data_IF_035162950144
#
_entry.id   IF_035162950144
#
_cell.length_a   1.000
_cell.length_b   1.000
_cell.length_c   1.000
_cell.angle_alpha   90.00
_cell.angle_beta   90.00
_cell.angle_gamma   90.00
#
_symmetry.space_group_name_H-M   'P 1'
#
loop_
_entity.id
_entity.type
_entity.pdbx_description
1 polymer ?
#
# COMPACT_ATOMS: atom_id res chain seq x y z
N UNK A 1 -4.71 -11.95 19.95
CA UNK A 1 -5.20 -11.11 19.57
C UNK A 1 -4.25 -10.01 19.75
N UNK A 2 -3.82 -9.49 20.71
CA UNK A 2 -2.85 -8.26 20.94
C UNK A 2 -1.82 -8.25 19.93
N UNK A 3 -1.31 -9.59 19.33
CA UNK A 3 -0.54 -9.60 18.18
C UNK A 3 -0.59 -8.99 17.27
N UNK A 4 -1.55 -9.02 16.74
CA UNK A 4 -2.53 -8.60 15.58
C UNK A 4 -2.65 -6.99 15.41
N UNK A 5 -3.05 -6.27 16.78
CA UNK A 5 -3.38 -5.01 16.60
C UNK A 5 -1.84 -4.42 16.99
N UNK A 6 -0.49 -4.87 17.70
CA UNK A 6 0.36 -4.53 18.37
C UNK A 6 1.67 -4.28 17.17
N UNK A 7 0.90 -5.41 16.05
CA UNK A 7 1.69 -4.89 14.58
C UNK A 7 1.26 -3.94 13.73
N UNK A 8 0.03 -3.44 14.21
CA UNK A 8 -0.63 -2.50 13.03
C UNK A 8 -0.47 -0.90 13.28
N UNK A 9 -0.87 -0.86 14.44
CA UNK A 9 0.03 0.78 15.20
C UNK A 9 0.82 1.14 14.93
N UNK A 10 2.49 -0.29 14.75
CA UNK A 10 3.85 -0.36 14.34
C UNK A 10 4.04 0.15 13.13
N UNK A 11 3.47 -0.65 12.44
CA UNK A 11 3.47 -0.44 10.69
C UNK A 11 2.99 0.46 9.97
N UNK A 12 1.89 1.35 10.54
CA UNK A 12 1.35 2.79 10.14
C UNK A 12 1.92 3.81 9.83
N UNK A 13 2.95 4.13 11.06
CA UNK A 13 3.61 5.61 10.79
C UNK A 13 5.01 5.01 9.74
N UNK A 14 5.20 3.85 9.96
CA UNK A 14 6.40 3.20 9.09
C UNK A 14 5.94 3.47 7.65
N UNK A 15 4.67 2.80 7.06
CA UNK A 15 4.30 3.08 5.90
C UNK A 15 3.64 4.45 5.65
N UNK A 16 3.56 5.23 6.47
CA UNK A 16 3.12 6.94 6.24
C UNK A 16 4.42 7.62 6.00
N UNK A 17 5.39 7.19 6.77
CA UNK A 17 6.51 7.72 6.68
C UNK A 17 7.38 7.25 5.29
N UNK A 18 7.09 6.52 4.88
CA UNK A 18 7.64 5.72 3.60
C UNK A 18 7.08 6.57 2.63
N UNK A 19 5.58 6.54 2.29
CA UNK A 19 4.75 6.90 1.23
C UNK A 19 4.87 8.50 1.25
N UNK A 20 4.99 8.88 2.10
CA UNK A 20 5.09 10.27 2.34
C UNK A 20 6.51 10.56 1.74
N UNK A 21 7.64 10.36 2.03
CA UNK A 21 9.17 10.71 1.27
C UNK A 21 8.79 10.51 -0.52
N UNK A 22 7.94 9.08 -0.29
CA UNK A 22 8.04 9.55 -2.31
C UNK A 22 7.26 10.58 -2.82
N UNK A 23 6.13 10.92 -1.91
CA UNK A 23 5.65 11.98 -2.27
C UNK A 23 5.87 12.84 -2.33
N UNK A 24 6.84 13.36 -1.21
CA UNK A 24 7.74 14.24 -1.14
C UNK A 24 8.78 14.74 -2.35
N UNK A 25 8.97 13.27 -2.92
CA UNK A 25 10.22 13.11 -3.74
C UNK A 25 9.60 13.19 -5.23
N UNK A 26 8.40 13.44 -5.38
CA UNK A 26 7.49 13.75 -6.55
C UNK A 26 7.52 11.82 -7.38
N UNK A 27 7.94 11.28 -6.58
CA UNK A 27 8.17 9.66 -7.14
C UNK A 27 6.59 9.11 -6.97
N UNK A 28 6.19 9.52 -7.89
CA UNK A 28 4.75 8.52 -8.03
C UNK A 28 4.42 7.53 -8.42
N UNK A 29 5.28 7.01 -9.05
CA UNK A 29 5.00 5.34 -8.98
C UNK A 29 5.34 4.27 -7.59
N UNK A 30 6.05 4.95 -6.95
CA UNK A 30 6.53 4.15 -5.77
C UNK A 30 5.46 4.71 -4.45
N UNK A 31 4.77 5.89 -4.58
CA UNK A 31 4.06 6.48 -3.89
C UNK A 31 2.53 5.40 -4.25
N UNK A 32 2.78 4.94 -5.48
CA UNK A 32 1.21 4.39 -6.02
C UNK A 32 1.67 3.25 -5.87
N UNK A 33 2.22 2.53 -5.39
CA UNK A 33 2.74 0.86 -5.59
C UNK A 33 2.56 0.59 -3.87
N UNK A 34 3.17 1.54 -3.15
CA UNK A 34 2.91 2.24 -1.25
C UNK A 34 1.37 1.76 -1.36
N UNK A 35 0.44 2.53 -1.86
CA UNK A 35 -1.00 2.71 -1.89
C UNK A 35 -1.45 1.20 -2.16
N UNK A 36 -1.05 0.78 -3.14
CA UNK A 36 -1.46 -0.81 -3.19
C UNK A 36 -0.81 -1.70 -2.26
N UNK A 37 0.28 -1.66 -1.64
CA UNK A 37 0.91 -2.62 -1.14
C UNK A 37 -0.33 -2.27 0.57
N UNK A 38 -0.45 -1.05 0.87
CA UNK A 38 -1.41 -1.05 2.34
C UNK A 38 -2.74 -1.39 2.05
N UNK A 39 -3.35 -1.38 0.62
CA UNK A 39 -4.62 -1.74 0.48
C UNK A 39 -4.56 -2.96 0.52
N UNK A 40 -3.59 -3.66 -0.33
CA UNK A 40 -3.78 -5.43 0.15
C UNK A 40 -3.49 -6.16 1.12
N UNK A 41 -2.73 -5.45 1.86
CA UNK A 41 -2.62 -5.81 3.35
C UNK A 41 -4.02 -5.79 4.40
N UNK A 42 -4.62 -4.49 4.13
CA UNK A 42 -5.87 -4.16 4.97
C UNK A 42 -6.73 -5.00 4.71
N UNK A 43 -6.95 -5.76 2.91
CA UNK A 43 -7.56 -6.71 2.44
C UNK A 43 -7.60 -7.84 3.93
N UNK A 44 -5.99 -8.12 3.44
CA UNK A 44 -5.91 -9.55 3.79
C UNK A 44 -6.01 -9.61 5.30
N UNK A 45 -5.88 -8.69 6.32
CA UNK A 45 -6.15 -8.48 7.75
C UNK A 45 -7.73 -8.48 8.31
N UNK A 46 -8.78 -7.48 7.26
CA UNK A 46 -9.90 -7.49 6.98
C UNK A 46 -10.42 -9.12 7.17
N UNK A 47 -9.95 -9.94 5.49
CA UNK A 47 -10.52 -11.20 5.51
C UNK A 47 -10.31 -11.89 6.96
N UNK A 48 -8.85 -11.80 7.71
CA UNK A 48 -8.67 -12.72 8.47
C UNK A 48 -9.48 -12.23 9.67
N UNK A 49 -9.75 -11.23 10.01
CA UNK A 49 -10.37 -10.14 11.34
C UNK A 49 -12.10 -11.02 10.43
N UNK A 50 -12.33 -11.05 10.15
CA UNK A 50 -13.63 -11.54 9.13
C UNK A 50 -14.07 -13.31 9.68
N UNK A 51 -12.80 -13.98 9.32
CA UNK A 51 -12.85 -15.49 9.72
C UNK A 51 -13.10 -15.27 11.45
N UNK A 52 -12.39 -14.85 11.97
CA UNK A 52 -11.52 -14.99 13.30
C UNK A 52 -13.46 -14.46 13.72
N UNK A 53 -13.97 -13.50 13.42
CA UNK A 53 -15.05 -12.89 14.26
C UNK A 53 -16.15 -14.22 13.74
N UNK A 54 -16.28 -14.78 12.69
CA UNK A 54 -17.44 -15.61 12.41
C UNK A 54 -17.17 -17.09 12.87
N UNK A 55 -16.43 -17.27 13.37
CA UNK A 55 -15.51 -18.48 14.36
C UNK A 55 -15.87 -18.08 15.70
N UNK A 56 -16.26 -16.88 16.27
CA UNK A 56 -16.96 -16.03 17.25
C UNK A 56 -15.42 -16.18 17.83
N UNK A 57 -14.31 -16.38 17.67
CA UNK A 57 -12.68 -15.81 18.25
C UNK A 57 -12.86 -14.46 18.19
N UNK A 58 -13.38 -13.50 17.46
CA UNK A 58 -13.39 -12.19 17.81
C UNK A 58 -14.46 -11.20 17.97
N UNK A 59 -14.50 -10.17 18.98
CA UNK A 59 -15.51 -9.34 19.31
C UNK A 59 -15.57 -8.31 18.43
N UNK A 60 -16.87 -8.26 17.64
CA UNK A 60 -17.45 -7.02 16.62
C UNK A 60 -17.16 -5.74 16.71
N UNK A 61 -17.11 -5.74 18.05
CA UNK A 61 -16.16 -3.88 18.66
C UNK A 61 -15.05 -4.07 18.05
N UNK A 62 -14.14 -4.91 18.72
CA UNK A 62 -12.75 -5.14 18.17
C UNK A 62 -12.74 -5.27 16.44
N UNK A 63 -13.20 -6.11 15.76
CA UNK A 63 -13.35 -6.15 14.44
C UNK A 63 -13.98 -4.98 13.52
N UNK A 64 -14.89 -4.15 14.18
CA UNK A 64 -14.72 -3.01 14.19
C UNK A 64 -13.78 -1.49 13.91
N UNK A 65 -13.00 -1.83 15.39
CA UNK A 65 -11.82 -0.73 15.15
C UNK A 65 -11.12 -1.21 14.43
N UNK A 66 -10.57 -2.31 14.38
CA UNK A 66 -9.26 -2.42 13.86
C UNK A 66 -9.98 -2.34 11.88
N UNK A 67 -10.84 -2.62 11.04
CA UNK A 67 -11.31 -2.26 10.29
C UNK A 67 -11.70 -0.93 10.18
N UNK A 68 -11.88 0.40 11.05
CA UNK A 68 -11.89 1.61 10.91
C UNK A 68 -10.36 2.43 10.66
N UNK A 69 -9.65 1.71 12.33
CA UNK A 69 -8.33 2.54 11.77
C UNK A 69 -7.87 2.18 10.13
N UNK A 70 -7.53 0.48 9.61
CA UNK A 70 -6.92 0.65 8.13
C UNK A 70 -7.27 1.74 7.35
N UNK A 71 -8.87 2.17 7.33
CA UNK A 71 -9.50 2.84 6.18
C UNK A 71 -8.75 3.93 6.66
N UNK A 72 -8.20 4.50 7.93
CA UNK A 72 -8.09 5.91 7.94
C UNK A 72 -6.25 6.00 7.48
N UNK A 73 -5.75 4.90 7.01
CA UNK A 73 -4.56 4.68 6.71
C UNK A 73 -4.10 4.94 5.06
N UNK A 74 -5.39 4.57 4.42
CA UNK A 74 -5.19 4.91 3.18
C UNK A 74 -5.52 6.36 3.03
N UNK A 75 -6.45 6.88 3.60
CA UNK A 75 -7.00 8.04 3.29
C UNK A 75 -6.11 9.51 4.29
N UNK A 76 -4.90 8.74 5.12
CA UNK A 76 -4.04 10.32 5.63
C UNK A 76 -3.06 9.58 4.16
N UNK A 77 -2.69 8.47 3.30
CA UNK A 77 -1.88 8.67 2.19
C UNK A 77 -2.52 9.67 1.14
N UNK A 78 -3.70 9.59 0.90
CA UNK A 78 -4.36 10.18 -0.10
C UNK A 78 -4.14 11.31 0.45
N UNK A 79 -4.39 11.93 1.57
CA UNK A 79 -4.59 13.39 1.90
C UNK A 79 -3.79 14.53 1.42
N UNK A 80 -2.07 13.69 1.86
CA UNK A 80 -0.55 14.01 1.91
C UNK A 80 -0.23 14.16 0.54
N UNK A 81 -1.05 13.00 -0.58
CA UNK A 81 -1.36 13.49 -1.71
C UNK A 81 -1.78 14.70 -2.31
N UNK A 82 -3.07 15.04 -1.59
CA UNK A 82 -4.07 15.67 -1.99
C UNK A 82 -3.08 17.42 -2.04
N UNK A 83 -2.61 17.41 -0.63
CA UNK A 83 -1.60 18.42 -0.12
C UNK A 83 -0.75 19.00 -0.82
N UNK A 84 -0.07 18.31 -1.89
CA UNK A 84 0.83 17.94 -2.73
C UNK A 84 0.34 17.92 -4.41
N UNK A 85 -0.23 18.31 -4.74
CA UNK A 85 -1.66 18.26 -6.15
C UNK A 85 -1.40 16.82 -6.99
N UNK A 86 -0.30 15.93 -6.18
CA UNK A 86 -0.28 14.32 -7.06
C UNK A 86 -1.45 13.23 -6.87
N UNK A 87 -2.46 13.77 -6.22
CA UNK A 87 -3.47 12.36 -5.61
C UNK A 87 -4.69 12.12 -6.81
N UNK A 88 -4.23 12.96 -8.04
CA UNK A 88 -5.04 12.08 -8.85
C UNK A 88 -4.04 11.49 -9.97
N UNK A 89 -2.96 11.58 -10.04
CA UNK A 89 -1.96 10.84 -10.82
C UNK A 89 -1.71 9.80 -9.90
N UNK A 90 -1.28 9.62 -8.69
CA UNK A 90 -1.08 8.18 -7.82
C UNK A 90 -2.44 7.77 -7.91
N UNK A 91 -3.78 8.03 -7.90
CA UNK A 91 -4.95 7.12 -7.50
C UNK A 91 -5.45 6.98 -9.50
N UNK A 92 -4.85 7.46 -10.26
CA UNK A 92 -4.94 6.71 -11.83
C UNK A 92 -4.10 5.45 -11.77
N UNK A 93 -2.80 5.82 -11.41
CA UNK A 93 -1.75 4.53 -11.54
C UNK A 93 -2.29 3.63 -10.09
N UNK A 94 -2.81 3.46 -9.22
CA UNK A 94 -3.27 2.67 -8.41
C UNK A 94 -4.36 1.78 -8.61
N UNK A 95 -5.30 2.79 -9.74
CA UNK A 95 -6.64 1.56 -10.27
C UNK A 95 -5.75 1.09 -11.38
N UNK A 96 -4.72 1.51 -12.40
CA UNK A 96 -4.21 1.05 -13.31
C UNK A 96 -3.33 -0.39 -12.89
N UNK A 97 -2.50 0.09 -11.76
CA UNK A 97 -1.86 -1.28 -11.21
C UNK A 97 -2.32 -2.62 -10.08
N UNK A 98 -3.42 -2.23 -9.91
CA UNK A 98 -3.90 -2.97 -8.82
C UNK A 98 -4.55 -4.41 -9.64
N UNK A 99 -4.72 -4.41 -11.12
CA UNK A 99 -4.89 -5.30 -11.66
C UNK A 99 -4.15 -6.61 -11.87
N UNK A 100 -2.59 -5.82 -11.93
CA UNK A 100 -1.83 -6.62 -12.31
C UNK A 100 -0.96 -7.05 -11.31
N UNK A 101 -0.11 -8.26 -12.01
CA UNK A 101 0.60 -9.19 -11.11
C UNK A 101 1.79 -8.49 -10.61
N UNK A 102 2.25 -7.34 -11.38
CA UNK A 102 3.41 -6.62 -10.67
C UNK A 102 3.40 -5.55 -9.23
N UNK A 103 2.20 -5.91 -8.56
CA UNK A 103 2.01 -5.31 -7.03
C UNK A 103 2.92 -5.56 -6.07
N UNK A 104 3.78 -5.01 -5.37
CA UNK A 104 4.64 -5.59 -4.39
C UNK A 104 3.79 -6.01 -3.20
N UNK A 105 4.22 -7.16 -2.17
CA UNK A 105 3.86 -7.30 -1.09
C UNK A 105 4.45 -6.12 -0.08
N UNK A 106 3.22 -6.05 0.88
CA UNK A 106 3.74 -4.91 1.96
C UNK A 106 5.22 -4.97 2.28
N UNK A 107 5.68 -6.32 2.62
CA UNK A 107 6.93 -6.45 3.03
C UNK A 107 7.67 -6.45 2.29
N UNK A 108 7.45 -6.79 0.87
CA UNK A 108 8.47 -6.58 -0.29
C UNK A 108 9.13 -4.93 -0.24
N UNK A 109 8.05 -4.20 -0.28
CA UNK A 109 7.87 -2.87 -0.66
C UNK A 109 8.75 -1.90 0.62
N UNK A 110 8.22 -2.64 1.84
CA UNK A 110 9.27 -2.15 3.24
C UNK A 110 10.60 -2.65 3.06
N UNK A 111 11.12 -3.82 2.43
CA UNK A 111 12.41 -4.46 2.24
C UNK A 111 12.92 -3.02 1.02
N UNK A 112 12.27 -2.90 -0.02
CA UNK A 112 12.88 -2.65 -0.99
C UNK A 112 12.86 -1.29 -1.69
N UNK A 113 13.68 -0.49 -0.41
CA UNK A 113 14.46 0.49 -0.04
C UNK A 113 16.06 0.88 -1.27
N UNK A 114 15.85 0.08 -2.64
CA UNK A 114 16.94 0.29 -3.27
C UNK A 114 16.05 0.56 -5.06
N UNK A 115 16.41 1.04 -6.24
CA UNK A 115 16.43 1.47 -7.08
C UNK A 115 15.92 0.61 -7.70
N UNK A 116 14.65 0.28 -8.24
CA UNK A 116 14.49 -0.77 -8.65
C UNK A 116 13.82 -0.55 -10.27
N UNK A 117 15.14 -0.79 -10.73
CA UNK A 117 14.90 -0.92 -12.17
C UNK A 117 13.98 -0.08 -13.08
N UNK A 118 13.56 1.15 -13.34
CA UNK A 118 13.05 1.51 -14.42
C UNK A 118 11.60 0.50 -15.05
N UNK A 119 10.49 0.83 -14.78
CA UNK A 119 9.40 0.20 -15.52
C UNK A 119 10.43 0.77 -17.10
N UNK A 120 10.40 0.69 -17.99
CA UNK A 120 10.96 1.59 -19.20
C UNK A 120 9.56 1.09 -20.17
N UNK A 121 8.66 1.55 -20.35
CA UNK A 121 7.49 0.76 -21.21
C UNK A 121 7.88 1.08 -22.89
N UNK A 122 9.15 1.66 -22.95
CA UNK A 122 9.65 1.66 -24.04
C UNK A 122 11.01 0.98 -24.52
N UNK A 123 11.37 -0.22 -24.06
CA UNK A 123 12.35 -0.78 -24.23
C UNK A 123 11.85 -2.30 -25.40
N UNK A 124 11.08 -1.53 -26.47
CA UNK A 124 10.90 -2.44 -27.51
C UNK A 124 11.52 -1.32 -29.05
N UNK A 125 12.83 -2.18 -29.34
CA UNK A 125 13.46 -1.97 -30.77
C UNK A 125 14.29 -1.09 -30.54
N UNK A 126 15.58 -1.30 -30.39
CA UNK A 126 16.78 -1.10 -31.33
C UNK A 126 18.30 -2.10 -30.20
N UNK A 127 18.96 -2.66 -31.21
CA UNK A 127 19.71 -3.26 -32.32
C UNK A 127 19.96 -4.60 -32.11
N UNK A 128 19.51 -5.30 -32.70
CA UNK A 128 20.54 -5.55 -34.25
C UNK A 128 22.33 -6.02 -33.99
N UNK A 129 22.95 -7.08 -34.10
CA UNK A 129 23.78 -7.70 -34.51
C UNK A 129 25.12 -7.77 -33.77
N UNK A 130 25.11 -8.57 -33.15
CA UNK A 130 26.71 -9.82 -33.62
C UNK A 130 26.55 -11.19 -33.63
#
# INVERSE_FOLDING_TARGET
>A
MDSVIIEIGTLEPILLRRIEKYIQSDDIVNAAKGLIATNQEIYKIDEDARKLHLAGQLDVQVYEALTKDYKQISDKIMKIAYERKLAHEISALHKALRFTNDAPSLSDYLRGGGPMKEFCPRCRESRSDS
#
